data_IF_648326087455
#
_entry.id   IF_648326087455
#
_cell.length_a   1.000
_cell.length_b   1.000
_cell.length_c   1.000
_cell.angle_alpha   90.00
_cell.angle_beta   90.00
_cell.angle_gamma   90.00
#
_symmetry.space_group_name_H-M   'P 1'
#
loop_
_entity.id
_entity.type
_entity.pdbx_description
1 polymer ?
#
# COMPACT_ATOMS: atom_id res chain seq x y z
N UNK A 1 -55.76 11.08 -2.95
CA UNK A 1 -54.84 9.89 -3.19
C UNK A 1 -53.61 9.69 -3.40
N UNK A 2 -53.67 9.22 -4.95
CA UNK A 2 -52.70 9.23 -6.33
C UNK A 2 -51.72 9.88 -6.03
N UNK A 3 -51.66 11.35 -5.59
CA UNK A 3 -50.77 12.12 -5.59
C UNK A 3 -49.83 12.27 -4.38
N UNK A 4 -49.93 12.18 -3.26
CA UNK A 4 -49.93 11.58 -1.90
C UNK A 4 -48.86 9.94 -2.39
N UNK A 5 -49.18 9.62 -2.92
CA UNK A 5 -48.95 7.92 -2.90
C UNK A 5 -47.98 8.14 -4.14
N UNK A 6 -47.92 8.90 -5.16
CA UNK A 6 -46.73 9.10 -6.31
C UNK A 6 -45.45 9.60 -5.44
N UNK A 7 -45.70 11.07 -4.32
CA UNK A 7 -44.77 12.01 -3.37
C UNK A 7 -43.97 10.73 -2.66
N UNK A 8 -45.24 9.83 -1.84
CA UNK A 8 -44.08 8.91 -0.83
C UNK A 8 -43.55 7.80 -1.98
N UNK A 9 -43.61 7.57 -3.06
CA UNK A 9 -42.72 6.29 -3.93
C UNK A 9 -41.50 6.89 -4.32
N UNK A 10 -41.66 8.33 -4.56
CA UNK A 10 -40.45 8.91 -4.93
C UNK A 10 -39.36 9.39 -4.08
N UNK A 11 -40.01 9.73 -2.88
CA UNK A 11 -39.32 10.00 -1.06
C UNK A 11 -38.86 8.53 -1.10
N UNK A 12 -39.37 7.96 -1.16
CA UNK A 12 -38.76 6.07 -0.59
C UNK A 12 -37.58 5.58 -1.59
N UNK A 13 -37.88 6.20 -3.02
CA UNK A 13 -36.72 5.65 -4.16
C UNK A 13 -35.62 6.38 -4.00
N UNK A 14 -35.51 7.55 -3.39
CA UNK A 14 -34.49 8.67 -2.74
C UNK A 14 -33.84 7.66 -1.89
N UNK A 15 -33.94 7.21 -0.79
CA UNK A 15 -33.65 6.88 0.17
C UNK A 15 -32.46 5.81 0.24
N UNK A 16 -32.53 4.82 -1.24
CA UNK A 16 -32.14 3.58 -1.00
C UNK A 16 -30.71 3.97 -2.14
N UNK A 17 -30.41 5.13 -2.26
CA UNK A 17 -29.34 5.31 -2.98
C UNK A 17 -28.35 5.49 -2.54
N UNK A 18 -28.09 5.45 -0.98
CA UNK A 18 -26.43 5.67 -0.35
C UNK A 18 -25.72 4.78 0.39
N UNK A 19 -25.71 3.43 -0.07
CA UNK A 19 -24.72 2.49 0.41
C UNK A 19 -23.30 2.65 -0.76
N UNK A 20 -22.76 3.37 -0.10
CA UNK A 20 -21.51 4.10 -0.73
C UNK A 20 -20.64 2.91 0.40
N UNK A 21 -20.43 1.40 -0.88
CA UNK A 21 -19.15 0.44 0.05
C UNK A 21 -18.15 1.28 0.66
N UNK A 22 -18.04 1.92 1.69
CA UNK A 22 -17.08 2.16 2.62
C UNK A 22 -15.93 1.03 3.68
N UNK A 23 -16.43 0.16 2.98
CA UNK A 23 -15.08 -1.19 2.91
C UNK A 23 -13.84 -1.42 2.18
N UNK A 24 -14.06 -0.79 0.80
CA UNK A 24 -13.14 -1.20 -0.09
C UNK A 24 -11.83 0.02 0.17
N UNK A 25 -11.89 0.66 1.05
CA UNK A 25 -11.14 2.14 1.85
C UNK A 25 -10.70 2.27 2.83
N UNK A 26 -9.43 1.93 3.13
CA UNK A 26 -9.11 2.26 4.52
C UNK A 26 -9.48 3.58 4.95
N UNK A 27 -10.17 3.31 6.57
CA UNK A 27 -10.52 4.69 7.21
C UNK A 27 -9.26 5.64 7.78
N UNK A 28 -8.27 5.46 7.56
CA UNK A 28 -7.26 6.30 8.38
C UNK A 28 -6.02 5.13 7.20
N UNK A 29 -5.54 6.21 6.69
CA UNK A 29 -3.85 5.92 6.49
C UNK A 29 -2.89 5.71 7.92
N UNK A 30 -2.06 4.07 7.59
CA UNK A 30 -1.30 3.92 8.33
C UNK A 30 -0.11 4.99 8.62
N UNK A 31 0.26 6.03 7.87
CA UNK A 31 0.78 6.55 7.91
C UNK A 31 0.47 8.20 8.42
N UNK A 32 -0.87 8.28 9.29
CA UNK A 32 -1.57 9.60 9.90
C UNK A 32 -0.75 8.97 11.39
N UNK A 33 -0.34 8.34 12.04
CA UNK A 33 0.60 8.33 13.55
C UNK A 33 1.97 7.53 13.28
N UNK A 34 2.52 7.98 14.20
CA UNK A 34 3.68 7.43 14.59
C UNK A 34 4.77 8.42 13.67
N UNK A 35 6.25 8.00 14.21
CA UNK A 35 7.11 8.30 13.14
C UNK A 35 7.46 7.40 12.17
N UNK A 36 7.75 8.80 10.87
CA UNK A 36 8.09 7.96 9.70
C UNK A 36 9.49 8.32 8.86
N UNK A 37 10.16 7.79 8.58
CA UNK A 37 11.44 8.07 7.50
C UNK A 37 11.17 7.30 6.42
N UNK A 38 11.81 7.55 5.47
CA UNK A 38 11.61 7.40 4.60
C UNK A 38 13.20 6.58 3.74
N UNK A 39 13.15 6.11 3.43
CA UNK A 39 14.27 5.26 3.30
C UNK A 39 14.21 4.64 0.95
N UNK A 40 15.86 5.38 0.89
CA UNK A 40 15.85 4.38 -0.62
C UNK A 40 16.16 3.76 -0.96
N UNK A 41 15.44 2.62 -1.81
CA UNK A 41 15.61 1.43 -2.45
C UNK A 41 15.98 1.43 -3.97
N UNK A 42 17.46 1.06 -4.26
CA UNK A 42 17.63 1.50 -5.54
C UNK A 42 17.63 0.12 -6.56
N UNK A 43 17.37 -1.01 -5.87
CA UNK A 43 17.47 -2.54 -6.57
C UNK A 43 16.93 -3.37 -5.52
N UNK A 44 16.39 -4.16 -6.77
CA UNK A 44 15.76 -5.51 -6.28
C UNK A 44 16.65 -6.48 -4.95
N UNK A 45 16.50 -6.72 -3.36
CA UNK A 45 17.74 -7.36 -3.02
C UNK A 45 17.30 -7.50 -1.49
N UNK A 46 18.25 -8.28 -0.72
CA UNK A 46 17.71 -7.92 0.73
C UNK A 46 18.03 -6.74 1.09
N UNK A 47 17.28 -6.04 2.07
CA UNK A 47 18.32 -4.63 2.62
C UNK A 47 18.41 -5.19 3.91
N UNK A 48 19.78 -4.85 4.54
CA UNK A 48 19.57 -4.99 6.10
C UNK A 48 19.61 -3.64 6.84
N UNK A 49 19.10 -3.14 7.79
CA UNK A 49 18.47 -2.19 8.47
C UNK A 49 19.60 -2.57 10.06
N UNK A 50 20.43 -1.63 10.46
CA UNK A 50 21.19 -1.78 11.87
C UNK A 50 21.01 -1.34 12.77
N UNK A 51 21.12 -1.28 14.32
CA UNK A 51 20.39 -0.88 14.88
C UNK A 51 20.91 0.42 15.52
N UNK A 52 22.26 0.63 14.77
CA UNK A 52 22.85 2.01 14.67
C UNK A 52 22.44 3.02 13.48
N UNK A 53 21.82 2.36 12.57
CA UNK A 53 21.55 3.17 11.31
C UNK A 53 19.74 3.75 12.18
N UNK A 54 19.28 2.60 12.40
CA UNK A 54 18.03 3.13 13.21
C UNK A 54 17.63 4.07 14.04
N UNK A 55 18.94 4.10 15.17
CA UNK A 55 19.38 4.96 16.09
C UNK A 55 19.67 6.73 15.26
N UNK A 56 20.50 6.49 13.94
CA UNK A 56 20.43 7.48 13.15
C UNK A 56 19.44 8.21 12.76
N UNK A 57 18.36 7.55 12.53
CA UNK A 57 17.03 7.16 11.76
C UNK A 57 16.16 7.88 13.18
N UNK A 58 16.59 7.97 14.50
CA UNK A 58 15.98 8.53 15.46
C UNK A 58 15.13 7.51 16.35
N UNK A 59 15.14 6.10 15.34
CA UNK A 59 14.50 4.74 15.90
C UNK A 59 15.48 4.27 17.36
N UNK A 60 14.78 4.16 18.46
CA UNK A 60 15.07 3.65 19.96
C UNK A 60 15.29 2.23 20.14
N UNK A 61 13.98 1.42 19.17
CA UNK A 61 13.95 0.18 19.49
C UNK A 61 13.41 -0.40 18.26
N UNK A 62 14.19 -1.25 17.93
CA UNK A 62 14.41 -2.25 16.79
C UNK A 62 13.08 -3.11 16.65
N UNK A 63 12.74 -3.46 17.89
CA UNK A 63 11.39 -4.49 17.92
C UNK A 63 10.33 -4.03 16.93
N UNK A 64 10.38 -2.22 17.53
CA UNK A 64 8.84 -1.74 16.96
C UNK A 64 9.23 -0.80 15.97
N UNK A 65 10.30 -1.42 14.98
CA UNK A 65 10.52 -0.59 13.73
C UNK A 65 9.73 -1.53 12.50
N UNK A 66 8.57 -1.17 11.88
CA UNK A 66 8.44 -2.00 10.92
C UNK A 66 8.44 -0.99 9.69
N UNK A 67 8.47 -1.64 8.24
CA UNK A 67 8.73 -1.16 6.83
C UNK A 67 7.83 -1.47 5.99
N UNK A 68 7.27 -0.34 5.52
CA UNK A 68 5.84 -0.49 4.60
C UNK A 68 6.55 0.32 3.28
N UNK A 69 5.60 -0.26 2.08
CA UNK A 69 6.08 -0.17 0.97
C UNK A 69 5.72 -0.67 0.05
N UNK A 70 5.36 -1.08 -0.97
CA UNK A 70 4.59 -1.81 -2.57
C UNK A 70 5.84 -1.81 -3.43
N UNK A 71 7.03 -1.12 -3.46
CA UNK A 71 7.61 -0.91 -4.05
C UNK A 71 7.81 0.35 -5.23
N UNK A 72 8.56 0.20 -6.10
CA UNK A 72 8.87 1.57 -7.07
C UNK A 72 8.18 1.27 -8.46
N UNK A 73 7.27 0.54 -8.04
CA UNK A 73 6.94 0.16 -9.54
C UNK A 73 5.48 0.92 -9.41
N UNK A 74 5.00 1.08 -10.95
CA UNK A 74 3.71 1.66 -10.79
C UNK A 74 2.54 0.44 -10.39
N UNK A 75 1.94 1.74 -10.08
CA UNK A 75 0.06 0.66 -9.38
C UNK A 75 -0.42 -0.03 -10.93
N UNK A 76 -1.06 -1.12 -10.63
CA UNK A 76 -1.40 -1.97 -11.54
C UNK A 76 -2.97 -1.15 -12.50
N UNK A 77 -3.13 -0.89 -13.43
CA UNK A 77 -4.28 0.00 -13.99
C UNK A 77 -5.42 -1.01 -13.95
N UNK A 78 -5.53 -2.11 -13.93
CA UNK A 78 -6.50 -3.15 -14.03
C UNK A 78 -7.33 -2.96 -12.95
N UNK A 79 -8.50 -2.13 -12.24
CA UNK A 79 -9.21 -2.18 -10.98
C UNK A 79 -9.80 -3.37 -11.23
N UNK A 80 -9.87 -4.39 -12.15
CA UNK A 80 -10.56 -5.92 -11.41
C UNK A 80 -9.68 -6.70 -10.69
N UNK A 81 -8.45 -6.26 -10.18
CA UNK A 81 -7.07 -6.98 -9.33
C UNK A 81 -7.17 -6.10 -8.20
N UNK A 82 -7.03 -6.86 -6.90
CA UNK A 82 -6.56 -6.29 -5.80
C UNK A 82 -6.05 -4.54 -5.61
N UNK A 83 -6.90 -3.81 -5.38
CA UNK A 83 -6.11 -2.68 -5.14
C UNK A 83 -5.57 -2.47 -3.57
N UNK A 84 -4.93 -2.01 -3.89
CA UNK A 84 -3.39 -1.58 -2.85
C UNK A 84 -3.96 -0.30 -2.51
N UNK A 85 -4.92 -0.09 -0.98
CA UNK A 85 -5.54 1.80 -1.27
C UNK A 85 -4.57 2.36 0.03
N UNK A 86 -3.63 1.78 0.75
CA UNK A 86 -3.02 1.87 1.71
C UNK A 86 -1.47 1.69 1.73
N UNK A 87 -0.06 2.13 2.13
CA UNK A 87 0.85 1.63 2.59
C UNK A 87 1.22 0.37 3.02
N UNK A 88 1.45 -1.11 2.68
CA UNK A 88 1.23 -2.78 2.95
C UNK A 88 2.37 -2.63 3.85
N UNK A 89 2.32 -3.17 4.77
CA UNK A 89 3.59 -3.90 5.68
C UNK A 89 4.67 -4.63 5.13
N UNK A 90 5.52 -4.30 5.04
CA UNK A 90 6.96 -5.16 4.14
C UNK A 90 7.10 -6.62 5.24
N UNK A 91 7.37 -7.78 5.06
CA UNK A 91 7.68 -8.69 5.83
C UNK A 91 8.98 -8.75 6.52
N UNK A 92 9.34 -8.49 7.45
CA UNK A 92 10.89 -8.49 7.93
C UNK A 92 10.91 -9.77 8.88
N UNK A 93 12.68 -10.19 8.52
CA UNK A 93 13.30 -10.61 9.43
C UNK A 93 14.03 -9.72 10.59
N UNK A 94 14.03 -10.39 11.77
CA UNK A 94 14.92 -10.25 13.37
C UNK A 94 15.59 -10.38 13.82
N UNK A 95 16.67 -9.91 13.91
CA UNK A 95 17.88 -10.40 14.73
C UNK A 95 17.88 -9.02 16.33
N UNK A 96 19.14 -9.80 16.94
CA UNK A 96 19.04 -8.79 18.40
C UNK A 96 19.50 -7.43 17.59
N UNK A 97 19.96 -7.28 16.72
CA UNK A 97 20.95 -6.29 16.57
C UNK A 97 20.75 -5.68 14.92
N UNK A 98 19.91 -6.24 14.03
CA UNK A 98 19.18 -5.55 13.09
C UNK A 98 18.36 -6.64 12.63
N UNK A 99 17.88 -5.90 11.25
CA UNK A 99 15.96 -6.60 10.82
C UNK A 99 16.70 -6.98 9.39
N UNK A 100 16.21 -7.08 8.58
CA UNK A 100 16.57 -7.70 7.27
C UNK A 100 14.45 -7.58 6.33
N UNK A 101 14.67 -6.94 4.95
CA UNK A 101 13.34 -6.99 4.51
C UNK A 101 13.96 -6.77 2.62
N UNK A 102 13.22 -7.73 2.26
CA UNK A 102 13.12 -7.54 0.20
C UNK A 102 12.59 -6.14 0.09
N UNK A 103 14.08 -5.39 -0.63
CA UNK A 103 13.32 -4.10 -0.95
C UNK A 103 13.03 -4.35 -2.39
N UNK A 104 11.87 -4.01 -3.15
CA UNK A 104 11.78 -3.97 -4.80
C UNK A 104 12.20 -2.37 -5.58
N UNK A 105 13.09 -2.47 -5.93
CA UNK A 105 14.08 -1.11 -6.74
C UNK A 105 13.32 -0.58 -7.42
N UNK A 106 12.73 0.67 -8.58
CA UNK A 106 12.32 1.33 -9.05
C UNK A 106 11.95 0.67 -10.51
N UNK A 107 12.63 -0.74 -11.20
CA UNK A 107 12.90 -0.97 -12.21
C UNK A 107 12.28 -2.51 -11.97
N UNK A 108 11.89 -2.87 -12.80
CA UNK A 108 10.79 -4.32 -13.74
C UNK A 108 11.07 -4.69 -14.65
N UNK A 109 11.71 -5.97 -14.36
CA UNK A 109 12.02 -6.30 -15.82
C UNK A 109 10.81 -8.01 -16.48
N UNK A 110 9.85 -7.55 -17.62
CA UNK A 110 9.34 -8.20 -18.12
C UNK A 110 9.35 -8.63 -18.73
N UNK A 111 9.07 -9.92 -19.77
CA UNK A 111 9.14 -10.55 -20.75
C UNK A 111 8.31 -9.76 -21.86
N UNK A 112 8.30 -9.48 -23.04
CA UNK A 112 8.08 -8.89 -24.01
C UNK A 112 8.04 -10.30 -24.98
N UNK A 113 6.67 -11.10 -25.24
CA UNK A 113 6.60 -11.75 -26.34
C UNK A 113 6.68 -11.39 -27.63
N UNK A 114 6.46 -10.50 -27.89
CA UNK A 114 6.70 -9.70 -29.53
C UNK A 114 8.03 -9.37 -30.01
N UNK A 115 9.08 -9.02 -28.65
CA UNK A 115 10.32 -9.09 -28.70
C UNK A 115 11.10 -10.07 -28.98
N UNK A 116 10.62 -10.96 -27.50
CA UNK A 116 11.29 -12.34 -27.43
C UNK A 116 12.43 -12.03 -26.71
N UNK A 117 12.39 -11.10 -25.50
CA UNK A 117 13.74 -10.45 -24.60
C UNK A 117 12.76 -10.29 -23.44
N UNK A 118 13.61 -9.82 -22.19
CA UNK A 118 13.47 -9.43 -21.50
C UNK A 118 13.42 -7.50 -21.47
N UNK A 119 12.42 -6.78 -21.52
CA UNK A 119 12.00 -5.40 -21.31
C UNK A 119 12.56 -5.03 -20.03
N UNK A 120 12.89 -3.60 -20.18
CA UNK A 120 13.05 -3.05 -18.32
C UNK A 120 12.11 -1.67 -18.54
N UNK A 121 11.13 -1.74 -18.04
CA UNK A 121 10.49 -0.82 -17.80
C UNK A 121 10.51 0.26 -16.16
#
# INVERSE_FOLDING_TARGET
MKRILCVLLFVFGLLTSAWADSSRYASESVLNSGKWVKIQVAEDGIYKLTAADLKKMGFSNLDKVAVYGYGGWPLDEDFSTTYIDDVPEVAVWRSADYLLFYGKGPRKWEYSSSDKSFIHT
#
